data_IF_013882446527
#
_entry.id   IF_013882446527
#
_cell.length_a   1.000
_cell.length_b   1.000
_cell.length_c   1.000
_cell.angle_alpha   90.00
_cell.angle_beta   90.00
_cell.angle_gamma   90.00
#
_symmetry.space_group_name_H-M   'P 1'
#
loop_
_entity.id
_entity.type
_entity.pdbx_description
1 polymer ?
#
# COMPACT_ATOMS: atom_id res chain seq x y z
N UNK A 1 -3.83 -26.47 -12.22
CA UNK A 1 -4.93 -26.57 -11.06
C UNK A 1 -5.29 -27.64 -10.12
N UNK A 2 -3.86 -28.57 -10.08
CA UNK A 2 -4.04 -29.00 -8.50
C UNK A 2 -3.62 -28.58 -7.53
N UNK A 3 -2.80 -27.41 -7.79
CA UNK A 3 -2.13 -26.30 -6.50
C UNK A 3 -3.51 -25.70 -6.20
N UNK A 4 -4.20 -25.46 -6.71
CA UNK A 4 -5.07 -24.49 -6.31
C UNK A 4 -6.31 -25.16 -5.24
N UNK A 5 -6.17 -26.29 -5.89
CA UNK A 5 -7.36 -27.70 -5.20
C UNK A 5 -6.75 -27.87 -3.72
N UNK A 6 -5.55 -28.01 -3.80
CA UNK A 6 -4.32 -28.64 -2.35
C UNK A 6 -4.56 -26.97 -1.62
N UNK A 7 -4.32 -25.85 -2.13
CA UNK A 7 -4.55 -25.07 -0.80
C UNK A 7 -5.83 -24.71 -0.76
N UNK A 8 -6.80 -25.27 -1.28
CA UNK A 8 -8.30 -24.79 -0.80
C UNK A 8 -8.79 -25.95 -0.13
N UNK A 9 -8.43 -26.95 0.02
CA UNK A 9 -8.73 -27.91 1.10
C UNK A 9 -7.66 -27.78 2.13
N UNK A 10 -6.40 -27.41 2.42
CA UNK A 10 -5.77 -26.95 3.73
C UNK A 10 -6.36 -25.87 4.52
N UNK A 11 -6.87 -24.93 3.40
CA UNK A 11 -7.68 -24.29 3.84
C UNK A 11 -8.99 -23.94 4.92
N UNK A 12 -9.75 -25.24 3.82
CA UNK A 12 -10.95 -26.02 4.51
C UNK A 12 -10.96 -26.93 5.93
N UNK A 13 -9.74 -27.53 5.94
CA UNK A 13 -9.46 -28.87 7.12
C UNK A 13 -9.08 -28.20 8.44
N UNK A 14 -8.83 -26.54 8.48
CA UNK A 14 -8.74 -26.05 9.82
C UNK A 14 -9.08 -25.25 9.98
N UNK A 15 -10.92 -25.61 10.08
CA UNK A 15 -11.58 -24.07 10.14
C UNK A 15 -11.46 -22.87 10.81
N UNK A 16 -10.82 -22.58 9.70
CA UNK A 16 -10.34 -20.82 9.93
C UNK A 16 -11.92 -20.69 8.78
N UNK A 17 -12.93 -20.12 9.56
CA UNK A 17 -13.99 -18.95 9.08
C UNK A 17 -13.16 -17.82 8.27
N UNK A 18 -13.27 -18.05 6.66
CA UNK A 18 -12.56 -16.86 5.52
C UNK A 18 -13.10 -15.94 5.23
N UNK A 19 -14.80 -15.56 6.27
CA UNK A 19 -14.99 -14.17 6.61
C UNK A 19 -14.82 -13.71 8.15
N UNK A 20 -14.05 -13.95 9.13
CA UNK A 20 -13.44 -13.11 9.97
C UNK A 20 -12.20 -12.34 10.07
N UNK A 21 -12.84 -10.91 9.88
CA UNK A 21 -11.26 -9.90 9.51
C UNK A 21 -9.88 -10.24 10.29
N UNK A 22 -8.97 -10.60 9.61
CA UNK A 22 -7.52 -10.75 10.30
C UNK A 22 -7.68 -9.36 11.21
N UNK A 23 -7.25 -9.63 12.66
CA UNK A 23 -7.12 -8.45 13.70
C UNK A 23 -6.18 -7.81 13.57
N UNK A 24 -6.27 -6.26 13.66
CA UNK A 24 -4.78 -5.34 13.40
C UNK A 24 -3.77 -5.71 13.87
N UNK A 25 -3.86 -6.33 14.84
CA UNK A 25 -2.87 -6.67 16.32
C UNK A 25 -1.45 -7.87 15.60
N UNK A 26 -1.90 -8.57 14.52
CA UNK A 26 -1.28 -10.12 13.97
C UNK A 26 -0.45 -9.48 13.42
N UNK A 27 0.21 -8.21 13.07
CA UNK A 27 1.06 -7.51 12.26
C UNK A 27 2.18 -7.67 14.22
N UNK A 28 1.72 -6.44 14.48
CA UNK A 28 3.09 -6.48 15.72
C UNK A 28 3.16 -7.26 16.81
N UNK A 29 2.11 -8.53 16.78
CA UNK A 29 2.04 -9.60 17.82
C UNK A 29 3.63 -10.51 16.50
N UNK A 30 3.88 -10.57 14.91
CA UNK A 30 4.73 -11.18 14.43
C UNK A 30 5.76 -10.65 14.53
N UNK A 31 6.19 -9.12 15.18
CA UNK A 31 7.25 -8.64 15.37
C UNK A 31 7.49 -8.69 16.71
N UNK A 32 6.57 -8.97 17.51
CA UNK A 32 7.42 -9.16 18.59
C UNK A 32 7.80 -10.76 19.23
N UNK A 33 7.15 -11.56 18.49
CA UNK A 33 7.45 -12.81 18.52
C UNK A 33 8.84 -13.21 17.60
N UNK A 34 8.90 -12.36 16.59
CA UNK A 34 10.23 -12.35 16.30
C UNK A 34 11.45 -11.57 16.87
N UNK A 35 10.97 -10.95 17.71
CA UNK A 35 12.31 -10.22 18.11
C UNK A 35 12.74 -10.90 19.82
N UNK A 36 11.36 -11.10 20.45
CA UNK A 36 11.48 -12.73 21.80
C UNK A 36 12.27 -13.89 21.51
N UNK A 37 11.42 -14.64 19.99
CA UNK A 37 12.47 -15.60 19.97
C UNK A 37 13.31 -15.88 19.10
N UNK A 38 13.83 -14.98 18.11
CA UNK A 38 14.35 -15.26 16.87
C UNK A 38 13.98 -16.31 15.66
N UNK A 39 12.90 -17.10 16.13
CA UNK A 39 12.72 -18.26 15.09
C UNK A 39 12.16 -17.39 13.67
N UNK A 40 13.17 -17.30 12.94
CA UNK A 40 13.06 -16.37 11.07
C UNK A 40 12.11 -17.26 10.62
N UNK A 41 12.43 -18.94 10.77
CA UNK A 41 11.34 -19.99 10.13
C UNK A 41 10.19 -20.15 10.39
N UNK A 42 9.60 -19.79 11.57
CA UNK A 42 8.04 -19.73 11.91
C UNK A 42 7.43 -18.47 11.71
N UNK A 43 8.72 -17.35 11.79
CA UNK A 43 7.86 -16.00 11.58
C UNK A 43 7.49 -16.31 9.74
N UNK A 44 8.44 -17.01 8.77
CA UNK A 44 8.01 -17.14 7.36
C UNK A 44 7.20 -17.66 7.12
N UNK A 45 6.60 -18.30 8.02
CA UNK A 45 5.86 -19.36 7.68
C UNK A 45 4.26 -18.88 7.95
N UNK A 46 4.20 -17.85 8.92
CA UNK A 46 2.78 -16.96 9.92
C UNK A 46 2.81 -16.28 8.45
N UNK A 47 3.89 -15.54 8.64
CA UNK A 47 4.09 -14.02 7.37
C UNK A 47 3.24 -15.13 5.34
N UNK A 48 3.76 -15.99 5.71
CA UNK A 48 3.03 -16.63 4.16
C UNK A 48 1.38 -17.00 4.41
N UNK A 49 1.17 -17.43 5.58
CA UNK A 49 -0.45 -17.49 6.02
C UNK A 49 -0.95 -16.44 5.78
N UNK A 50 -0.56 -15.01 6.76
CA UNK A 50 -1.82 -13.87 6.64
C UNK A 50 -1.37 -13.75 5.15
N UNK A 51 -0.70 -13.55 4.31
CA UNK A 51 -0.63 -13.34 2.94
C UNK A 51 -1.60 -13.97 2.00
N UNK A 52 -1.43 -15.30 2.22
CA UNK A 52 -2.04 -16.15 1.44
C UNK A 52 -4.23 -16.04 1.73
N UNK A 53 -4.40 -15.86 3.40
CA UNK A 53 -5.46 -15.15 3.42
C UNK A 53 -5.94 -13.43 3.33
N UNK A 54 -4.68 -12.70 3.34
CA UNK A 54 -5.16 -11.26 2.21
C UNK A 54 -5.61 -11.81 1.06
N UNK A 55 -4.68 -12.42 0.37
CA UNK A 55 -4.74 -12.75 -1.20
C UNK A 55 -6.08 -13.07 -1.52
N UNK A 56 -6.76 -14.12 -0.74
CA UNK A 56 -8.20 -14.47 -1.15
C UNK A 56 -8.94 -13.73 -0.84
N UNK A 57 -8.70 -12.80 0.24
CA UNK A 57 -9.84 -11.60 0.50
C UNK A 57 -9.82 -10.27 -0.89
N UNK A 58 -8.86 -10.21 -1.09
CA UNK A 58 -8.25 -9.41 -2.07
C UNK A 58 -9.27 -9.77 -2.96
N UNK A 59 -9.44 -11.15 -3.61
CA UNK A 59 -10.02 -12.11 -4.71
C UNK A 59 -10.89 -11.41 -5.02
N UNK A 60 -11.58 -11.95 -3.57
CA UNK A 60 -13.13 -11.93 -3.40
C UNK A 60 -13.47 -10.24 -2.96
N UNK A 61 -13.07 -9.51 -2.54
CA UNK A 61 -13.61 -7.96 -2.85
C UNK A 61 -13.87 -7.38 -3.63
N UNK A 62 -12.81 -7.40 -4.92
CA UNK A 62 -12.47 -7.26 -6.11
C UNK A 62 -14.33 -7.37 -6.79
N UNK A 63 -14.61 -6.19 -7.53
CA UNK A 63 -15.91 -6.45 -8.73
C UNK A 63 -15.99 -7.01 -9.82
N UNK A 64 -14.85 -5.91 -10.17
CA UNK A 64 -14.58 -6.11 -11.70
C UNK A 64 -13.50 -7.69 -11.62
N UNK A 65 -14.16 -7.99 -12.76
CA UNK A 65 -13.96 -9.98 -13.51
C UNK A 65 -12.74 -9.63 -13.85
N UNK A 66 -12.08 -8.29 -14.32
CA UNK A 66 -10.99 -8.53 -15.48
C UNK A 66 -9.88 -8.28 -13.79
N UNK A 67 -10.04 -7.38 -13.00
CA UNK A 67 -8.94 -7.26 -11.89
C UNK A 67 -9.42 -8.31 -10.95
N UNK A 68 -10.25 -9.18 -11.08
CA UNK A 68 -10.55 -9.94 -9.66
C UNK A 68 -9.79 -11.37 -11.00
N UNK A 69 -9.50 -11.40 -12.07
CA UNK A 69 -8.50 -12.47 -12.44
C UNK A 69 -6.90 -12.18 -12.59
N UNK A 70 -6.65 -11.03 -12.55
CA UNK A 70 -5.39 -10.62 -12.95
C UNK A 70 -5.18 -10.89 -11.25
N UNK A 71 -6.03 -10.45 -10.23
CA UNK A 71 -5.48 -10.94 -8.71
C UNK A 71 -5.34 -12.05 -8.47
N UNK A 72 -6.47 -13.27 -9.14
CA UNK A 72 -5.85 -14.98 -8.88
C UNK A 72 -4.31 -15.20 -8.86
N UNK A 73 -3.68 -14.31 -10.01
CA UNK A 73 -2.18 -14.65 -9.83
C UNK A 73 -1.61 -14.67 -8.84
N UNK A 74 -0.99 -14.95 -7.76
CA UNK A 74 -0.04 -14.87 -6.57
C UNK A 74 1.39 -14.09 -6.89
N UNK A 75 1.58 -14.09 -8.15
CA UNK A 75 2.89 -13.16 -8.43
C UNK A 75 2.15 -11.62 -8.72
N UNK A 76 1.06 -11.51 -9.62
CA UNK A 76 0.30 -10.13 -9.39
C UNK A 76 0.30 -9.78 -8.27
N UNK A 77 -0.59 -10.44 -7.27
CA UNK A 77 -0.91 -9.94 -5.97
C UNK A 77 0.71 -9.51 -5.69
N UNK A 78 1.61 -10.24 -5.19
CA UNK A 78 2.64 -9.96 -4.84
C UNK A 78 3.26 -8.79 -5.02
N UNK A 79 3.27 -8.65 -6.82
CA UNK A 79 4.04 -7.47 -7.44
C UNK A 79 3.25 -6.07 -6.80
N UNK A 80 1.90 -6.18 -7.00
CA UNK A 80 1.07 -5.05 -6.65
C UNK A 80 1.35 -4.33 -5.62
N UNK A 81 1.89 -5.51 -4.01
CA UNK A 81 1.90 -5.20 -2.86
C UNK A 81 3.20 -4.63 -2.51
N UNK A 82 4.65 -5.24 -3.56
CA UNK A 82 6.22 -4.35 -3.76
C UNK A 82 5.68 -3.25 -4.16
N UNK A 83 5.27 -2.89 -4.85
CA UNK A 83 4.60 -1.57 -5.98
C UNK A 83 3.89 -0.34 -5.06
N UNK A 84 3.09 -0.99 -3.93
CA UNK A 84 2.57 -0.28 -2.92
C UNK A 84 3.64 0.29 -1.94
N UNK A 85 4.09 -1.19 -1.37
CA UNK A 85 5.54 -0.56 -0.64
C UNK A 85 6.52 0.56 -1.01
N UNK A 86 7.00 0.19 -2.41
CA UNK A 86 8.00 1.21 -2.70
C UNK A 86 7.75 2.79 -2.43
N UNK A 87 6.29 2.64 -3.50
CA UNK A 87 5.94 3.73 -3.95
C UNK A 87 5.65 4.46 -2.62
N UNK A 88 4.95 4.11 -1.50
CA UNK A 88 4.65 4.73 0.08
C UNK A 88 5.82 4.87 0.31
N UNK A 89 6.81 4.43 0.36
CA UNK A 89 8.40 4.54 1.14
C UNK A 89 8.80 5.55 0.17
N UNK A 90 8.77 5.65 -0.87
CA UNK A 90 9.60 6.66 -1.58
C UNK A 90 8.42 8.02 -1.61
N UNK A 91 7.28 8.12 -1.25
CA UNK A 91 6.69 9.36 -0.99
C UNK A 91 6.61 9.51 0.95
N UNK A 92 7.38 8.54 1.56
CA UNK A 92 7.63 9.01 3.02
C UNK A 92 9.11 9.62 2.96
N UNK A 93 9.65 9.33 1.96
CA UNK A 93 10.91 10.29 2.55
C UNK A 93 10.58 12.02 2.48
N UNK A 94 9.97 12.08 1.19
CA UNK A 94 10.04 13.94 1.50
C UNK A 94 9.07 14.44 2.30
N UNK A 95 8.23 13.36 2.63
CA UNK A 95 7.83 13.58 4.01
C UNK A 95 8.13 13.67 5.50
N UNK A 96 8.81 12.67 5.66
CA UNK A 96 9.96 12.75 7.06
C UNK A 96 11.16 13.94 7.20
N UNK A 97 11.45 14.69 5.63
CA UNK A 97 12.29 15.36 5.49
C UNK A 97 11.53 17.01 5.81
N UNK A 98 10.37 16.54 5.17
CA UNK A 98 9.62 18.27 5.79
C UNK A 98 8.85 18.23 7.19
N UNK A 99 8.91 16.38 7.98
CA UNK A 99 8.02 16.53 9.11
C UNK A 99 9.20 16.71 10.21
N UNK A 100 10.68 16.94 9.71
CA UNK A 100 12.23 16.91 10.93
C UNK A 100 11.93 18.01 10.68
N UNK A 101 11.93 19.09 9.84
CA UNK A 101 11.58 20.58 9.64
C UNK A 101 10.49 21.07 10.84
N UNK A 102 9.24 20.74 10.17
CA UNK A 102 8.27 21.58 10.94
C UNK A 102 8.12 21.00 12.21
N UNK A 103 8.09 19.76 13.13
CA UNK A 103 8.30 19.18 14.15
C UNK A 103 8.83 20.64 14.93
N UNK A 104 10.33 20.45 15.22
CA UNK A 104 11.21 21.37 16.18
C UNK A 104 10.40 22.71 16.03
N UNK A 105 9.79 23.45 14.50
CA UNK A 105 9.94 25.09 14.49
C UNK A 105 8.28 25.20 15.27
N UNK A 106 7.14 23.94 15.08
CA UNK A 106 6.31 24.09 15.98
C UNK A 106 6.05 23.81 17.36
N UNK A 107 7.10 23.16 17.82
CA UNK A 107 7.63 22.73 19.38
C UNK A 107 7.95 23.75 19.54
N UNK A 108 8.52 24.77 18.90
CA UNK A 108 9.62 26.33 19.14
C UNK A 108 8.47 27.19 20.01
N UNK A 109 7.19 27.08 18.67
CA UNK A 109 6.36 28.18 18.43
C UNK A 109 5.21 28.42 19.22
N UNK A 110 5.38 27.45 19.95
CA UNK A 110 4.16 26.96 21.03
C UNK A 110 4.36 26.51 22.51
N UNK A 111 6.04 26.47 22.57
CA UNK A 111 6.53 26.17 23.78
C UNK A 111 5.97 25.11 24.34
N UNK A 112 6.17 23.78 23.05
CA UNK A 112 5.85 22.34 24.02
C UNK A 112 7.20 21.75 24.09
N UNK A 113 7.05 20.89 24.59
CA UNK A 113 8.01 19.54 25.31
C UNK A 113 8.11 18.83 24.34
N UNK A 114 9.57 18.33 23.92
CA UNK A 114 9.66 17.18 22.33
C UNK A 114 9.09 16.32 22.33
N UNK A 115 8.62 15.93 24.02
CA UNK A 115 7.93 14.66 24.10
C UNK A 115 6.56 14.45 23.86
N UNK A 116 6.06 16.03 23.45
CA UNK A 116 4.16 16.42 22.77
C UNK A 116 4.81 16.57 21.42
N UNK A 117 5.38 16.94 20.67
CA UNK A 117 5.75 17.04 19.46
C UNK A 117 6.48 15.94 18.64
N UNK A 118 5.97 14.83 19.33
CA UNK A 118 5.77 13.01 19.05
C UNK A 118 4.73 12.73 18.30
N UNK A 119 4.07 13.30 19.66
CA UNK A 119 1.99 12.84 19.15
C UNK A 119 2.11 12.83 17.42
N UNK A 120 2.63 14.28 17.18
CA UNK A 120 2.51 14.54 15.54
C UNK A 120 3.45 13.81 14.44
N UNK A 121 3.80 12.28 14.98
CA UNK A 121 4.32 11.54 14.20
C UNK A 121 3.47 10.50 14.12
N UNK A 122 2.35 10.04 15.40
CA UNK A 122 1.25 9.20 15.08
C UNK A 122 0.32 9.34 13.58
N UNK A 123 -0.03 10.15 13.27
CA UNK A 123 -0.28 10.24 11.85
C UNK A 123 0.60 9.11 10.81
N UNK A 124 1.41 9.14 10.81
CA UNK A 124 2.45 8.78 9.39
C UNK A 124 2.10 7.41 9.29
N UNK A 125 2.34 6.21 10.32
CA UNK A 125 1.30 5.22 10.07
C UNK A 125 0.21 4.89 9.34
N UNK A 126 -0.41 6.13 9.74
CA UNK A 126 -2.12 5.76 8.69
C UNK A 126 -1.85 6.14 7.43
N UNK A 127 -1.38 7.59 7.65
CA UNK A 127 -0.81 8.09 6.04
C UNK A 127 0.13 7.13 5.24
N UNK A 128 0.47 6.40 5.77
CA UNK A 128 1.49 5.36 5.11
C UNK A 128 0.98 4.16 4.76
N UNK A 129 -0.15 3.96 5.39
CA UNK A 129 -1.44 2.37 5.19
C UNK A 129 -2.17 2.73 3.64
N UNK A 130 -2.55 4.45 4.32
CA UNK A 130 -3.30 4.46 3.20
C UNK A 130 -3.17 4.83 2.05
N UNK A 131 -1.72 5.48 1.91
CA UNK A 131 -0.96 5.93 0.54
C UNK A 131 -0.95 4.49 0.20
N UNK A 132 -0.32 3.88 0.63
CA UNK A 132 0.17 2.02 0.16
C UNK A 132 -0.77 1.51 -0.51
N UNK A 133 -2.26 1.64 0.19
CA UNK A 133 -3.73 0.99 -0.47
C UNK A 133 -3.97 1.86 -1.68
N UNK A 134 -3.74 3.36 -2.02
CA UNK A 134 -4.70 3.93 -3.34
C UNK A 134 -3.44 3.66 -4.48
N UNK A 135 -1.58 2.94 -3.84
CA UNK A 135 -0.63 2.89 -5.41
C UNK A 135 -1.11 1.03 -5.29
N UNK A 136 -1.58 0.49 -4.85
CA UNK A 136 -1.90 -0.67 -4.60
C UNK A 136 -2.85 -1.03 -5.60
N UNK A 137 -4.10 -0.23 -5.24
CA UNK A 137 -5.33 0.21 -6.55
C UNK A 137 -5.09 1.07 -7.94
N UNK A 138 -4.18 1.70 -8.03
CA UNK A 138 -3.68 2.26 -9.00
C UNK A 138 -2.67 1.29 -9.77
N UNK A 139 -1.69 0.59 -9.25
CA UNK A 139 -1.25 -0.57 -10.22
C UNK A 139 -2.01 -1.66 -10.51
N UNK A 140 -2.84 -2.00 -9.94
CA UNK A 140 -3.94 -3.45 -10.33
C UNK A 140 -4.65 -2.70 -11.42
N UNK A 141 -4.94 -1.32 -11.58
CA UNK A 141 -5.94 -0.60 -12.55
C UNK A 141 -5.05 -0.60 -14.14
N UNK A 142 -4.00 0.02 -13.38
CA UNK A 142 -2.60 0.09 -14.71
C UNK A 142 -2.31 -1.68 -15.23
N UNK A 143 -2.19 -2.81 -14.99
CA UNK A 143 -1.88 -3.70 -15.14
C UNK A 143 -3.66 -4.07 -15.64
N UNK A 144 -4.40 -3.89 -15.01
CA UNK A 144 -6.06 -3.86 -16.01
C UNK A 144 -5.69 -3.03 -17.55
N UNK A 145 -5.30 -1.42 -17.39
CA UNK A 145 -5.73 -1.23 -18.40
C UNK A 145 -4.62 -1.11 -19.63
N UNK A 146 -3.40 -1.93 -19.43
CA UNK A 146 -2.72 -2.55 -20.27
C UNK A 146 -3.26 -3.50 -20.95
N UNK A 147 -3.95 -4.54 -20.32
CA UNK A 147 -4.96 -5.71 -20.90
C UNK A 147 -5.72 -5.59 -21.43
N UNK A 148 -6.44 -4.78 -21.32
CA UNK A 148 -7.57 -4.34 -22.06
C UNK A 148 -7.36 -3.34 -23.50
N UNK A 149 -6.55 -2.29 -23.27
CA UNK A 149 -6.10 -1.45 -24.53
C UNK A 149 -4.43 -1.30 -24.94
N UNK A 150 -3.82 -2.77 -24.80
CA UNK A 150 -2.44 -2.64 -24.92
C UNK A 150 -1.72 -1.44 -26.44
N UNK A 151 -2.50 -1.25 -27.03
CA UNK A 151 -2.15 -0.77 -28.24
C UNK A 151 -1.86 1.18 -28.10
N UNK A 152 -2.98 1.68 -26.53
CA UNK A 152 -2.59 3.47 -26.36
C UNK A 152 -1.80 2.83 -25.16
N UNK A 153 -0.75 3.24 -25.30
CA UNK A 153 0.33 3.31 -23.83
C UNK A 153 -0.04 4.38 -23.35
N UNK A 154 -0.19 5.76 -24.27
CA UNK A 154 0.10 6.92 -23.44
C UNK A 154 -1.50 7.64 -22.93
N UNK A 155 -2.76 6.63 -23.20
CA UNK A 155 -3.76 7.12 -22.83
C UNK A 155 -3.24 6.16 -20.85
N UNK A 156 -2.75 4.97 -21.45
CA UNK A 156 -2.70 4.60 -19.91
C UNK A 156 -1.99 4.95 -18.93
N UNK A 157 -0.70 6.05 -19.66
CA UNK A 157 0.49 6.58 -18.90
C UNK A 157 -0.79 7.84 -18.21
N UNK A 158 -1.19 8.64 -18.90
CA UNK A 158 -2.49 9.50 -18.43
C UNK A 158 -3.28 9.28 -17.49
N UNK A 159 -3.49 7.98 -17.38
CA UNK A 159 -4.54 7.37 -16.17
C UNK A 159 -3.62 7.18 -15.36
N UNK A 160 -2.78 6.58 -15.40
CA UNK A 160 -1.69 5.71 -14.13
C UNK A 160 -0.82 7.39 -13.48
N UNK A 161 -0.71 8.53 -13.92
CA UNK A 161 -0.45 9.48 -13.58
C UNK A 161 -1.72 10.28 -12.88
N UNK A 162 -2.56 10.08 -13.37
CA UNK A 162 -3.88 10.62 -12.70
C UNK A 162 -3.93 9.76 -11.10
N UNK A 163 -3.81 8.77 -10.96
CA UNK A 163 -3.45 8.09 -9.94
C UNK A 163 -3.01 8.33 -9.13
N UNK A 164 -1.43 8.33 -9.84
CA UNK A 164 -0.17 8.82 -8.68
C UNK A 164 -0.20 10.55 -7.94
N UNK A 165 -1.08 11.15 -8.58
CA UNK A 165 -1.16 12.02 -7.98
C UNK A 165 -2.14 11.92 -7.01
N UNK A 166 -3.12 11.56 -7.14
CA UNK A 166 -4.73 11.14 -6.29
C UNK A 166 -3.99 10.29 -5.14
N UNK A 167 -3.11 9.38 -4.97
CA UNK A 167 -2.50 8.57 -4.12
C UNK A 167 -1.67 9.71 -3.61
N UNK A 168 -0.64 10.36 -4.14
CA UNK A 168 0.08 11.55 -3.19
C UNK A 168 -0.36 12.17 -2.59
N UNK A 169 -1.31 13.18 -3.26
CA UNK A 169 -2.28 14.29 -2.73
C UNK A 169 -3.02 13.47 -1.33
N UNK A 170 -3.39 12.43 -1.29
CA UNK A 170 -3.90 11.36 -0.32
C UNK A 170 -3.40 11.53 0.71
N UNK A 171 -1.95 11.07 0.64
CA UNK A 171 -1.00 10.70 1.43
C UNK A 171 -0.89 12.33 2.52
N UNK A 172 -0.44 13.23 1.58
CA UNK A 172 -0.12 14.46 2.33
C UNK A 172 -1.39 15.09 2.57
N UNK A 173 -2.63 14.98 2.35
CA UNK A 173 -3.96 15.47 3.16
C UNK A 173 -4.12 14.60 4.00
N UNK A 174 -4.15 13.33 4.16
CA UNK A 174 -4.13 12.80 5.68
C UNK A 174 -3.53 13.20 6.21
N UNK A 175 -1.71 13.31 6.18
CA UNK A 175 -0.75 13.63 7.19
C UNK A 175 -1.48 14.64 7.57
N UNK A 176 -1.56 15.63 7.01
CA UNK A 176 -1.99 17.27 7.57
C UNK A 176 -2.91 17.58 8.27
N UNK A 177 -4.33 16.41 7.82
CA UNK A 177 -5.44 16.83 8.16
C UNK A 177 -5.39 16.05 9.67
N UNK A 178 -4.96 14.87 9.88
CA UNK A 178 -4.40 14.23 10.88
C UNK A 178 -3.42 14.99 12.20
N UNK A 179 -2.87 15.76 11.30
CA UNK A 179 -1.92 16.81 12.77
C UNK A 179 -2.71 17.61 12.99
N UNK A 180 -3.75 18.78 11.92
CA UNK A 180 -4.38 19.84 12.43
C UNK A 180 -5.55 19.28 13.34
N UNK A 181 -6.28 17.58 13.40
CA UNK A 181 -6.86 17.58 14.31
C UNK A 181 -6.12 16.52 15.65
N UNK A 182 -4.79 16.61 15.84
CA UNK A 182 -3.91 16.70 16.86
C UNK A 182 -3.51 18.33 17.49
N UNK A 183 -3.46 19.04 16.88
CA UNK A 183 -3.34 20.43 17.06
C UNK A 183 -4.76 20.63 17.64
N UNK A 184 -5.97 20.37 17.28
CA UNK A 184 -6.96 21.01 17.62
C UNK A 184 -7.10 20.53 19.44
N UNK A 185 -7.04 18.57 19.61
CA UNK A 185 -6.76 18.19 21.07
C UNK A 185 -5.88 18.85 22.07
N UNK A 186 -4.48 19.16 21.23
CA UNK A 186 -3.12 19.77 22.25
C UNK A 186 -3.18 21.21 22.90
N UNK A 187 -3.69 21.95 21.87
CA UNK A 187 -4.00 23.53 22.06
C UNK A 187 -5.53 24.01 21.27
N UNK A 188 -6.42 23.85 22.67
CA UNK A 188 -7.81 24.60 21.69
C UNK A 188 -7.52 26.11 22.28
N UNK A 189 -7.00 26.91 20.74
CA UNK A 189 -6.96 28.18 20.93
C UNK A 189 -8.07 28.78 20.20
N UNK A 190 -8.98 29.81 20.96
CA UNK A 190 -9.46 30.68 20.20
C UNK A 190 -9.80 31.25 18.95
N UNK A 191 -8.45 31.29 18.15
CA UNK A 191 -8.08 31.29 16.79
C UNK A 191 -8.36 30.33 15.54
N UNK A 192 -9.69 29.50 15.68
CA UNK A 192 -9.78 28.06 15.15
C UNK A 192 -9.62 28.31 13.47
N UNK A 193 -9.54 29.51 12.87
CA UNK A 193 -9.72 29.80 11.47
C UNK A 193 -7.79 30.11 11.05
N UNK A 194 -7.69 30.66 12.07
CA UNK A 194 -5.86 30.94 11.82
C UNK A 194 -5.25 29.58 11.75
N UNK A 195 -5.32 29.30 12.44
CA UNK A 195 -4.16 27.76 12.60
C UNK A 195 -5.00 26.84 11.73
N UNK A 196 -6.19 26.40 11.51
CA UNK A 196 -6.26 25.74 10.46
C UNK A 196 -5.74 26.27 8.85
N UNK A 197 -6.06 27.50 8.79
CA UNK A 197 -5.89 28.39 7.42
C UNK A 197 -4.12 27.91 7.23
N UNK A 198 -3.29 27.76 8.03
CA UNK A 198 -1.83 27.83 8.56
C UNK A 198 -1.56 26.54 8.22
N UNK A 199 -2.50 25.64 8.74
CA UNK A 199 -2.24 23.96 8.48
C UNK A 199 -2.84 23.83 7.55
N UNK A 200 -3.61 24.36 6.93
CA UNK A 200 -4.24 23.86 5.27
C UNK A 200 -3.09 24.47 4.72
N UNK A 201 -2.64 25.51 4.78
CA UNK A 201 -1.48 25.75 3.38
C UNK A 201 -0.25 24.93 3.60
N UNK A 202 0.21 24.60 4.56
CA UNK A 202 1.55 23.60 5.07
C UNK A 202 0.62 22.36 4.43
N UNK A 203 -0.42 22.00 4.74
CA UNK A 203 -1.38 20.86 3.93
C UNK A 203 -1.69 20.33 2.70
N UNK A 204 -1.66 21.97 1.80
CA UNK A 204 -1.21 21.66 0.36
C UNK A 204 0.36 21.97 -0.29
N UNK A 205 1.16 22.37 0.33
CA UNK A 205 2.44 22.34 0.54
C UNK A 205 2.95 21.33 0.52
N UNK A 206 2.54 19.83 1.48
CA UNK A 206 3.23 18.39 1.72
C UNK A 206 2.65 18.07 0.76
N UNK A 207 0.92 18.50 0.66
CA UNK A 207 0.05 17.49 -0.41
C UNK A 207 0.63 17.90 -1.88
N UNK A 208 1.57 18.75 -2.45
CA UNK A 208 1.76 19.33 -3.42
C UNK A 208 3.35 18.86 -4.20
N UNK A 209 4.12 18.72 -2.80
CA UNK A 209 5.29 18.16 -2.79
C UNK A 209 4.97 16.53 -2.81
N UNK A 210 4.25 15.78 -2.25
CA UNK A 210 4.22 14.31 -2.52
C UNK A 210 3.32 14.05 -3.51
N UNK A 211 2.58 14.84 -4.35
CA UNK A 211 1.82 14.98 -5.68
C UNK A 211 2.81 15.26 -6.68
N UNK A 212 4.00 15.64 -6.74
CA UNK A 212 4.76 15.75 -7.20
C UNK A 212 6.14 14.59 -7.61
N UNK A 213 6.60 13.99 -5.89
CA UNK A 213 7.04 12.83 -5.97
C UNK A 213 6.13 11.73 -6.34
N UNK A 214 4.97 11.37 -6.71
CA UNK A 214 3.99 10.60 -6.54
C UNK A 214 4.02 10.67 -8.24
N UNK A 215 4.60 11.79 -9.13
CA UNK A 215 4.39 11.88 -10.29
C UNK A 215 5.39 11.09 -11.13
N UNK A 216 6.80 11.42 -10.09
CA UNK A 216 7.68 10.56 -10.73
C UNK A 216 7.41 9.22 -10.67
N UNK A 217 7.14 8.30 -10.12
CA UNK A 217 6.54 6.80 -9.73
C UNK A 217 5.22 6.70 -10.44
N UNK A 218 4.84 7.50 -11.34
CA UNK A 218 3.80 7.05 -12.19
C UNK A 218 4.02 5.88 -12.84
N UNK A 219 5.43 5.80 -13.20
CA UNK A 219 5.11 4.41 -14.12
C UNK A 219 5.44 3.24 -13.60
N UNK A 220 5.84 3.18 -12.04
CA UNK A 220 5.46 2.00 -11.33
C UNK A 220 4.52 1.33 -11.06
N UNK A 221 3.34 2.42 -11.16
CA UNK A 221 1.79 1.96 -11.27
C UNK A 221 1.45 1.05 -12.84
N UNK A 222 2.61 1.27 -13.96
CA UNK A 222 2.34 1.19 -15.28
C UNK A 222 3.19 -0.17 -15.67
N UNK A 223 2.56 -1.22 -14.75
CA UNK A 223 3.64 -2.88 -14.94
C UNK A 223 2.75 -3.74 -15.81
N UNK A 224 2.98 -4.09 -16.75
CA UNK A 224 2.01 -5.21 -17.28
C UNK A 224 2.07 -6.63 -16.59
N UNK A 225 1.19 -6.94 -16.67
CA UNK A 225 1.37 -8.21 -16.00
C UNK A 225 2.31 -9.37 -15.83
N UNK A 226 2.75 -9.97 -15.41
CA UNK A 226 3.73 -10.76 -15.16
C UNK A 226 3.09 -11.78 -16.27
N UNK A 227 3.69 -11.99 -17.19
CA UNK A 227 3.08 -12.98 -18.31
C UNK A 227 3.54 -14.41 -17.47
N UNK A 228 2.04 -15.18 -17.43
CA UNK A 228 2.26 -16.62 -17.66
C UNK A 228 4.04 -17.26 -17.91
N UNK A 229 4.08 -18.10 -17.83
CA UNK A 229 5.36 -18.99 -18.47
C UNK A 229 4.49 -19.56 -19.81
N UNK A 230 5.15 -18.87 -20.89
CA UNK A 230 4.63 -20.45 -21.97
C UNK A 230 4.61 -21.34 -21.46
N UNK A 231 3.09 -22.34 -21.10
CA UNK A 231 3.44 -23.69 -21.33
C UNK A 231 4.03 -24.36 -22.25
N UNK A 232 5.35 -25.10 -21.36
CA UNK A 232 6.12 -26.24 -22.15
C UNK A 232 5.28 -26.72 -23.27
N UNK A 233 5.42 -26.55 -24.54
CA UNK A 233 4.88 -26.85 -25.65
C UNK A 233 5.02 -28.57 -25.42
N UNK A 234 4.37 -28.93 -25.51
CA UNK A 234 3.89 -30.71 -25.29
C UNK A 234 5.43 -31.33 -26.49
N UNK A 235 6.54 -31.83 -25.77
CA UNK A 235 7.58 -31.68 -26.54
C UNK A 235 6.91 -33.43 -27.30
N UNK A 236 6.99 -33.36 -28.67
CA UNK A 236 6.46 -34.44 -29.17
C UNK A 236 7.11 -35.87 -28.83
N UNK A 237 6.16 -36.45 -27.88
CA UNK A 237 6.89 -38.10 -27.83
C UNK A 237 7.48 -38.43 -29.00
N UNK A 238 8.71 -38.32 -28.82
CA UNK A 238 9.56 -38.53 -30.51
C UNK A 238 8.96 -40.72 -29.89
N UNK A 239 8.56 -40.86 -31.12
CA UNK A 239 7.98 -42.64 -30.68
C UNK A 239 9.26 -43.06 -31.40
N UNK A 240 9.95 -43.85 -29.67
CA UNK A 240 11.18 -44.37 -30.02
C UNK A 240 10.55 -45.71 -30.83
N UNK A 241 10.19 -46.19 -32.02
CA UNK A 241 9.63 -47.13 -31.89
C UNK A 241 9.83 -47.68 -33.65
N UNK A 242 10.92 -47.27 -34.10
CA UNK A 242 11.03 -48.52 -35.22
C UNK A 242 13.10 -48.55 -35.31
#
# INVERSE_FOLDING_TARGET
MKQAKEQSELVRAEGLDDTKPLAPWVGPLLLAHLALTRDVRQHRLWRRRIESVRHSRAVARERDATKRRLLASPRVFRRIRRTGRIAATMGMVPALFWMSWLIPMYAVGHGFGWASALAYLLPVPFAFKLSRRLWESAALSGMRDLEVAPHRPLVALQRAFKRSIGAGFAFGFSLVFLQGLISWFMTPAPTLLAELAIDTLFGIGGGMVAAVTATAMAPLALQPPPQALPEPEPTPLLDAGT
#
